data_IF_265579725067
#
_entry.id   IF_265579725067
#
_cell.length_a   1.000
_cell.length_b   1.000
_cell.length_c   1.000
_cell.angle_alpha   90.00
_cell.angle_beta   90.00
_cell.angle_gamma   90.00
#
_symmetry.space_group_name_H-M   'P 1'
#
loop_
_entity.id
_entity.type
_entity.pdbx_description
1 polymer ?
#
# COMPACT_ATOMS: atom_id res chain seq x y z
N UNK A 1 -15.80 -5.43 -8.59
CA UNK A 1 -15.69 -6.06 -7.13
C UNK A 1 -14.28 -7.04 -7.86
N UNK A 2 -13.28 -7.06 -7.16
CA UNK A 2 -12.07 -7.60 -7.91
C UNK A 2 -11.76 -9.41 -7.33
N UNK A 3 -12.91 -9.73 -6.51
CA UNK A 3 -12.59 -10.93 -5.84
C UNK A 3 -12.25 -11.19 -4.42
N UNK A 4 -11.47 -10.21 -4.08
CA UNK A 4 -11.02 -9.87 -2.78
C UNK A 4 -11.96 -9.26 -1.29
N UNK A 5 -13.00 -10.09 -0.93
CA UNK A 5 -13.79 -9.76 -0.16
C UNK A 5 -13.01 -9.73 1.19
N UNK A 6 -11.65 -11.03 1.38
CA UNK A 6 -10.84 -10.56 3.07
C UNK A 6 -10.27 -9.51 2.91
N UNK A 7 -10.06 -8.95 2.40
CA UNK A 7 -9.73 -7.58 2.42
C UNK A 7 -10.42 -6.39 3.56
N UNK A 8 -12.09 -6.68 3.06
CA UNK A 8 -13.09 -5.77 3.96
C UNK A 8 -12.94 -6.46 5.38
N UNK A 9 -13.01 -8.08 5.09
CA UNK A 9 -13.12 -8.45 6.42
C UNK A 9 -12.19 -8.46 7.21
N UNK A 10 -10.99 -8.31 6.82
CA UNK A 10 -9.61 -7.94 7.72
C UNK A 10 -9.91 -7.05 8.83
N UNK A 11 -9.54 -7.03 10.18
CA UNK A 11 -9.49 -6.35 11.11
C UNK A 11 -9.17 -5.04 10.89
N UNK A 12 -7.64 -4.77 9.92
CA UNK A 12 -7.01 -4.02 9.83
C UNK A 12 -6.40 -4.15 8.36
N UNK A 13 -6.74 -2.78 8.00
CA UNK A 13 -5.37 -2.82 6.60
C UNK A 13 -4.47 -1.61 6.47
N UNK A 14 -3.51 -1.70 6.37
CA UNK A 14 -2.50 -0.97 6.11
C UNK A 14 -2.05 -0.44 4.51
N UNK A 15 -2.23 0.61 4.22
CA UNK A 15 -2.71 1.46 3.06
C UNK A 15 -1.09 2.27 2.93
N UNK A 16 -0.31 2.23 1.71
CA UNK A 16 1.14 3.42 1.77
C UNK A 16 0.26 4.47 0.09
N UNK A 17 0.21 5.40 0.48
CA UNK A 17 0.57 6.67 -0.11
C UNK A 17 1.78 7.24 -0.62
N UNK A 18 1.83 7.69 -1.69
CA UNK A 18 3.51 7.98 -2.12
C UNK A 18 2.92 9.75 -2.93
N UNK A 19 4.04 10.79 -2.15
CA UNK A 19 3.78 12.00 -2.63
C UNK A 19 5.05 12.30 -3.37
N UNK A 20 5.18 11.60 -5.28
CA UNK A 20 6.21 11.33 -5.99
C UNK A 20 7.29 12.51 -5.75
N UNK A 21 7.01 13.77 -5.83
CA UNK A 21 7.57 15.45 -5.64
C UNK A 21 8.84 15.06 -4.50
N UNK A 22 8.59 14.28 -3.26
CA UNK A 22 9.63 14.01 -2.50
C UNK A 22 11.18 13.12 -2.77
N UNK A 23 10.86 11.99 -4.26
CA UNK A 23 11.27 11.55 -4.21
C UNK A 23 11.93 11.47 -5.86
N UNK A 24 11.23 12.89 -6.33
CA UNK A 24 11.54 13.05 -8.18
C UNK A 24 12.83 14.01 -7.92
N UNK A 25 13.10 14.68 -6.86
CA UNK A 25 13.77 16.14 -6.36
C UNK A 25 15.49 15.48 -6.62
N UNK A 26 15.35 14.32 -6.28
CA UNK A 26 16.36 13.21 -6.61
C UNK A 26 16.93 12.40 -7.86
N UNK A 27 15.95 11.52 -8.19
CA UNK A 27 15.85 10.40 -8.84
C UNK A 27 15.07 10.75 -10.28
N UNK A 28 14.34 11.91 -10.37
CA UNK A 28 13.50 12.60 -11.83
C UNK A 28 13.18 11.59 -12.19
N UNK A 29 13.34 10.77 -13.61
CA UNK A 29 12.34 9.69 -14.24
C UNK A 29 12.63 8.38 -13.39
N UNK A 30 13.87 8.58 -12.76
CA UNK A 30 14.27 6.96 -11.93
C UNK A 30 13.25 6.85 -10.81
N UNK A 31 12.68 7.96 -10.45
CA UNK A 31 12.08 7.90 -8.80
C UNK A 31 10.58 6.76 -8.89
N UNK A 32 10.06 6.60 -9.56
CA UNK A 32 9.14 5.84 -9.63
C UNK A 32 9.52 4.13 -9.04
N UNK A 33 10.67 4.15 -9.55
CA UNK A 33 11.83 2.76 -9.29
C UNK A 33 11.99 2.18 -7.83
N UNK A 34 12.47 4.00 -7.43
CA UNK A 34 12.96 3.99 -5.97
C UNK A 34 11.15 3.95 -5.16
N UNK A 35 10.32 4.55 -5.29
CA UNK A 35 9.29 4.61 -4.48
C UNK A 35 8.63 3.48 -4.52
N UNK A 36 8.47 2.45 -5.84
CA UNK A 36 7.88 1.14 -5.82
C UNK A 36 8.83 0.12 -5.14
N UNK A 37 10.21 0.22 -4.94
CA UNK A 37 10.87 -1.03 -4.11
C UNK A 37 10.79 -0.22 -2.46
N UNK A 38 10.55 0.60 -2.07
CA UNK A 38 10.32 1.24 -0.69
C UNK A 38 9.75 0.83 -0.51
N UNK A 39 8.22 0.93 -1.23
CA UNK A 39 6.46 0.28 -0.75
C UNK A 39 7.07 -1.12 -0.37
N UNK A 40 7.30 -1.95 -1.47
CA UNK A 40 7.78 -2.95 -1.29
C UNK A 40 8.80 -3.36 0.20
N UNK A 41 9.64 -3.00 0.43
CA UNK A 41 10.91 -3.17 1.46
C UNK A 41 9.17 -2.70 2.59
N UNK A 42 8.59 -1.92 2.54
CA UNK A 42 8.15 -1.54 4.01
C UNK A 42 6.84 -2.67 4.33
N UNK A 43 6.57 -3.15 2.91
CA UNK A 43 5.10 -4.61 2.91
C UNK A 43 5.84 -5.16 3.37
N UNK A 44 7.50 -5.37 2.75
CA UNK A 44 7.53 -7.20 3.56
C UNK A 44 8.00 -6.78 5.10
N UNK A 45 8.10 -5.67 5.37
CA UNK A 45 8.45 -5.87 6.86
C UNK A 45 6.99 -5.94 7.46
N UNK A 46 5.95 -5.84 7.07
CA UNK A 46 5.08 -5.72 7.49
C UNK A 46 4.18 -7.62 7.69
N UNK A 47 4.59 -8.45 6.46
CA UNK A 47 4.78 -9.54 7.09
C UNK A 47 5.50 -10.11 7.46
N UNK A 48 6.65 -10.26 7.61
CA UNK A 48 7.82 -10.55 8.97
C UNK A 48 7.00 -9.81 10.38
N UNK A 49 6.96 -8.78 10.46
CA UNK A 49 5.86 -8.32 11.53
C UNK A 49 4.79 -8.89 11.83
N UNK A 50 4.05 -9.30 11.14
CA UNK A 50 2.36 -9.71 11.16
C UNK A 50 2.56 -11.32 11.81
N UNK A 51 3.78 -12.18 11.21
CA UNK A 51 3.73 -13.32 11.69
C UNK A 51 4.65 -13.82 12.78
N UNK A 52 5.69 -13.03 12.85
CA UNK A 52 6.28 -12.73 14.27
C UNK A 52 4.83 -12.53 15.36
N UNK A 53 3.65 -12.44 15.11
CA UNK A 53 2.73 -12.13 16.30
C UNK A 53 1.57 -13.70 15.93
N UNK A 54 1.46 -13.94 15.32
CA UNK A 54 0.67 -14.87 14.96
C UNK A 54 -0.25 -14.67 14.21
N UNK A 55 -0.08 -13.58 13.16
CA UNK A 55 -1.26 -12.81 11.95
C UNK A 55 -0.64 -13.27 10.67
N UNK A 56 -1.55 -12.76 9.67
CA UNK A 56 -1.44 -12.93 8.26
C UNK A 56 -1.35 -11.69 7.56
N UNK A 57 -0.81 -11.54 6.41
CA UNK A 57 -0.76 -10.23 5.85
C UNK A 57 -0.91 -10.86 4.21
N UNK A 58 -1.65 -9.91 3.15
CA UNK A 58 -1.38 -10.04 1.68
C UNK A 58 -1.16 -8.51 1.09
N UNK A 59 -0.23 -8.91 0.48
CA UNK A 59 -0.29 -7.45 -0.59
C UNK A 59 -1.33 -7.59 -1.50
N UNK A 60 -1.94 -6.17 -1.91
CA UNK A 60 -2.71 -5.94 -3.05
C UNK A 60 -2.59 -4.53 -3.68
N UNK A 61 -1.88 -4.68 -4.75
CA UNK A 61 -1.79 -3.94 -6.12
C UNK A 61 -3.12 -3.46 -6.68
N UNK A 62 -3.74 -4.58 -6.82
CA UNK A 62 -5.37 -4.17 -7.52
C UNK A 62 -6.48 -4.19 -6.45
N UNK A 63 -6.70 -2.76 -6.61
CA UNK A 63 -7.69 -1.97 -5.89
C UNK A 63 -8.22 -0.62 -6.96
N UNK A 64 -9.32 -0.14 -6.82
CA UNK A 64 -9.92 0.71 -7.01
C UNK A 64 -8.98 2.47 -6.53
N UNK A 65 -8.41 2.74 -7.61
CA UNK A 65 -7.90 4.15 -7.36
C UNK A 65 -8.24 5.36 -6.62
N UNK A 66 -9.41 5.49 -7.58
CA UNK A 66 -9.87 6.74 -7.47
C UNK A 66 -10.97 6.25 -5.82
N UNK A 67 -11.63 5.33 -5.46
CA UNK A 67 -12.30 5.40 -4.31
C UNK A 67 -11.08 4.62 -3.00
N UNK A 68 -9.69 4.51 -3.31
CA UNK A 68 -8.73 4.65 -1.98
C UNK A 68 -8.54 5.93 -1.84
N UNK A 69 -8.13 6.61 -2.57
CA UNK A 69 -7.64 8.09 -2.68
C UNK A 69 -8.70 8.68 -2.04
N UNK A 70 -9.55 8.78 -2.68
CA UNK A 70 -10.93 9.49 -1.95
C UNK A 70 -11.41 8.92 -0.49
N UNK A 71 -10.91 7.38 -0.16
CA UNK A 71 -11.34 7.06 0.85
C UNK A 71 -10.32 8.21 2.10
N UNK A 72 -9.11 8.35 1.59
CA UNK A 72 -7.87 9.02 2.49
C UNK A 72 -7.79 10.16 2.60
N UNK A 73 -8.92 10.72 1.70
CA UNK A 73 -8.77 12.19 1.83
C UNK A 73 -7.44 12.99 0.61
N UNK A 74 -6.93 11.95 -0.18
CA UNK A 74 -5.37 12.19 -1.28
C UNK A 74 -6.41 12.40 -2.35
N UNK A 75 -5.30 13.77 -2.89
CA UNK A 75 -5.79 14.37 -4.60
C UNK A 75 -5.71 13.42 -5.61
N UNK A 76 -4.90 12.40 -5.52
CA UNK A 76 -4.61 11.39 -6.75
C UNK A 76 -3.95 11.87 -7.37
N UNK A 77 -3.30 13.08 -7.16
CA UNK A 77 -2.29 13.56 -8.43
C UNK A 77 -1.27 13.90 -7.50
N UNK A 78 -0.84 14.83 -6.30
CA UNK A 78 0.23 15.31 -5.94
C UNK A 78 0.74 13.78 -5.03
N UNK A 79 -0.40 13.23 -4.23
CA UNK A 79 -0.23 12.27 -3.45
C UNK A 79 -1.73 11.26 -3.69
N UNK A 80 -0.79 9.71 -3.72
CA UNK A 80 -2.18 8.82 -4.12
C UNK A 80 -1.70 7.43 -3.90
N UNK A 81 -2.47 6.60 -3.31
CA UNK A 81 -2.57 4.68 -2.99
C UNK A 81 -1.38 4.56 -3.98
N UNK A 82 -0.53 3.93 -3.68
CA UNK A 82 -0.04 2.76 -4.33
C UNK A 82 0.38 1.43 -3.69
N UNK A 83 -0.39 0.83 -2.98
CA UNK A 83 -0.18 -0.38 -1.82
C UNK A 83 -0.88 -0.34 -0.79
N UNK A 84 -1.40 -1.66 -0.98
CA UNK A 84 -2.50 -1.70 0.59
C UNK A 84 -1.95 -3.63 1.21
N UNK A 85 -2.40 -3.71 2.32
CA UNK A 85 -2.23 -5.01 3.05
C UNK A 85 -3.13 -5.11 4.20
N UNK A 86 -3.92 -5.97 4.42
CA UNK A 86 -4.77 -6.74 5.24
C UNK A 86 -4.09 -7.27 6.43
N UNK A 87 -4.19 -7.26 7.52
CA UNK A 87 -3.94 -7.80 8.33
C UNK A 87 -4.84 -9.12 9.36
N UNK A 88 -4.94 -9.99 9.63
CA UNK A 88 -6.13 -10.53 10.72
C UNK A 88 -5.32 -12.14 11.12
N UNK A 89 -5.77 -12.65 11.65
CA UNK A 89 -5.43 -14.12 12.24
C UNK A 89 -6.05 -14.70 11.21
N UNK A 90 -5.50 -15.57 10.70
CA UNK A 90 -5.26 -16.96 9.69
C UNK A 90 -5.68 -18.11 10.50
#
# INVERSE_FOLDING_TARGET
NLGQKFVGDAPLVFVWSCIPYRTEWRYHISAYKAILIDAGHICQNLYLAAEAIGCGTCAIGAYDQDAMDNLLRLDGEDEFVVYLAPVGRY
#
